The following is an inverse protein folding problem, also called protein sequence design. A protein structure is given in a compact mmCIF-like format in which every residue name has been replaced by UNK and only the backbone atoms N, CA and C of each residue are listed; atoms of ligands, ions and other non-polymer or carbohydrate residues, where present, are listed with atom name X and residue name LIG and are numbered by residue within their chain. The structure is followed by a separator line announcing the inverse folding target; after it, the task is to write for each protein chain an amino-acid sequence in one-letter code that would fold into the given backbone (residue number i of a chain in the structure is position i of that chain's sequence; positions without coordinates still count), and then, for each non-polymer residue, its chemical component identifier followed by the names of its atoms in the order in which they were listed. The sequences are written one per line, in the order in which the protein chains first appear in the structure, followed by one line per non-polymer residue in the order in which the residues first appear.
data_IF_882738201077
#
_entry.id   IF_882738201077
#
_cell.length_a   1.000
_cell.length_b   1.000
_cell.length_c   1.000
_cell.angle_alpha   90.00
_cell.angle_beta   90.00
_cell.angle_gamma   90.00
#
_symmetry.space_group_name_H-M   'P 1'
#
loop_
_entity.id
_entity.type
_entity.pdbx_description
1 polymer ?
#
# COMPACT_ATOMS: atom_id res chain seq x y z
N UNK A 1 32.20 -2.68 -21.15
CA UNK A 1 32.19 -2.96 -19.62
C UNK A 1 32.72 -1.63 -18.83
N UNK A 2 33.16 -1.08 -19.12
CA UNK A 2 33.62 0.55 -18.02
C UNK A 2 32.31 1.73 -18.48
N UNK A 3 31.95 1.48 -19.02
CA UNK A 3 30.55 2.46 -19.40
C UNK A 3 29.36 2.55 -18.33
N UNK A 4 29.17 1.22 -18.26
CA UNK A 4 28.05 0.85 -17.48
C UNK A 4 28.43 1.10 -15.69
N UNK A 5 29.52 0.84 -15.36
CA UNK A 5 29.78 1.23 -13.75
C UNK A 5 29.76 2.79 -13.06
N UNK A 6 30.21 3.52 -13.88
CA UNK A 6 30.05 4.97 -13.71
C UNK A 6 28.72 5.26 -14.01
N UNK A 7 27.37 4.91 -14.58
CA UNK A 7 26.12 5.56 -15.05
C UNK A 7 25.81 5.37 -13.51
N UNK A 8 26.31 3.98 -13.56
CA UNK A 8 25.33 3.15 -12.51
C UNK A 8 25.45 3.88 -10.66
N UNK A 9 26.94 3.85 -10.60
CA UNK A 9 27.30 4.27 -9.90
C UNK A 9 26.67 6.14 -9.65
N UNK A 10 26.53 6.37 -10.85
CA UNK A 10 25.72 8.14 -10.85
C UNK A 10 24.30 8.30 -10.65
N UNK A 11 23.86 6.87 -10.55
CA UNK A 11 22.61 6.98 -10.33
C UNK A 11 22.15 6.69 -9.06
N UNK A 12 22.80 5.83 -8.67
CA UNK A 12 22.48 5.45 -7.15
C UNK A 12 22.75 6.78 -6.37
N UNK A 13 23.95 7.62 -6.48
CA UNK A 13 24.09 9.56 -5.87
C UNK A 13 22.91 10.00 -6.03
N UNK A 14 22.49 10.28 -7.08
CA UNK A 14 21.25 10.67 -7.70
C UNK A 14 20.08 10.40 -6.81
N UNK A 15 19.56 9.09 -6.76
CA UNK A 15 18.81 8.77 -5.74
C UNK A 15 18.99 8.90 -4.13
N UNK A 16 20.36 8.54 -3.88
CA UNK A 16 20.41 9.21 -2.05
C UNK A 16 20.27 10.26 -1.95
N UNK A 17 20.80 11.25 -2.70
CA UNK A 17 20.94 12.53 -2.32
C UNK A 17 19.27 13.23 -2.56
N UNK A 18 18.45 12.70 -3.52
CA UNK A 18 17.19 12.75 -3.27
C UNK A 18 15.97 12.00 -2.33
N UNK A 19 16.38 11.15 -2.06
CA UNK A 19 15.90 10.25 -0.85
C UNK A 19 16.18 11.50 0.91
N UNK A 20 17.41 11.59 0.75
CA UNK A 20 17.90 12.45 2.18
C UNK A 20 17.01 14.00 1.76
N UNK A 21 16.77 14.49 0.32
CA UNK A 21 16.11 16.25 0.38
C UNK A 21 14.65 15.57 1.12
N UNK A 22 14.13 14.42 0.01
CA UNK A 22 12.20 14.21 1.11
C UNK A 22 12.34 13.60 2.23
N UNK A 23 13.18 13.23 3.37
CA UNK A 23 13.61 12.82 4.12
C UNK A 23 13.59 14.10 5.26
N UNK A 24 14.09 14.98 4.93
CA UNK A 24 14.54 16.16 5.55
C UNK A 24 12.99 17.36 5.46
N UNK A 25 12.72 17.02 4.15
CA UNK A 25 11.40 18.11 3.34
C UNK A 25 10.50 17.20 4.76
N UNK A 26 10.10 16.02 4.81
CA UNK A 26 8.99 15.41 5.82
C UNK A 26 9.13 15.47 7.04
N UNK A 27 10.28 15.17 7.56
CA UNK A 27 10.96 15.78 9.24
C UNK A 27 10.23 17.17 9.53
N UNK A 28 10.86 17.84 8.77
CA UNK A 28 10.82 19.35 8.84
C UNK A 28 8.33 19.50 9.07
N UNK A 29 8.09 18.64 8.80
CA UNK A 29 6.65 18.93 8.35
C UNK A 29 6.14 18.19 9.54
N UNK A 30 6.63 17.56 9.71
CA UNK A 30 6.02 16.69 11.27
C UNK A 30 6.69 16.60 12.16
N UNK A 31 7.88 17.90 12.56
CA UNK A 31 8.27 18.80 13.46
C UNK A 31 7.37 19.65 14.00
N UNK A 32 6.33 20.36 13.63
CA UNK A 32 5.40 21.33 14.09
C UNK A 32 5.06 20.38 15.49
N UNK A 33 4.53 21.64 16.29
CA UNK A 33 4.16 21.33 17.67
C UNK A 33 2.73 21.15 18.05
N UNK A 34 1.80 20.20 17.90
CA UNK A 34 0.82 19.82 18.54
C UNK A 34 0.27 18.93 19.17
N UNK A 35 -0.73 19.08 19.85
CA UNK A 35 -0.73 18.76 21.51
C UNK A 35 -0.68 17.17 21.90
N UNK A 36 -0.79 17.12 22.93
CA UNK A 36 -0.56 15.38 23.93
C UNK A 36 -1.63 14.11 23.40
N UNK A 37 -0.71 13.20 22.56
CA UNK A 37 -1.20 11.95 22.83
C UNK A 37 -2.33 11.38 23.21
N UNK A 38 -3.51 11.28 22.35
CA UNK A 38 -4.75 10.14 22.78
C UNK A 38 -4.17 9.10 22.81
N UNK A 39 -4.00 8.20 23.56
CA UNK A 39 -3.66 6.88 23.69
C UNK A 39 -4.95 5.87 22.66
N UNK A 40 -4.68 5.47 21.44
CA UNK A 40 -6.01 4.61 21.53
C UNK A 40 -4.87 3.02 21.18
N UNK A 41 -5.94 2.62 21.99
CA UNK A 41 -5.48 0.68 22.09
C UNK A 41 -5.17 -0.13 21.15
N UNK A 42 -3.86 -0.34 21.16
CA UNK A 42 -3.10 -1.69 20.00
C UNK A 42 -4.16 -2.81 20.36
N UNK A 43 -4.38 -3.33 19.56
CA UNK A 43 -5.29 -5.11 19.29
C UNK A 43 -3.45 -5.56 18.78
N UNK A 44 -3.28 -5.99 19.85
CA UNK A 44 -2.09 -7.17 19.73
C UNK A 44 -3.21 -8.50 18.05
N UNK A 45 -2.64 -8.35 17.29
CA UNK A 45 -2.14 -9.32 16.84
C UNK A 45 -1.00 -10.26 16.39
N UNK A 46 -1.53 -11.38 17.13
CA UNK A 46 -0.80 -12.48 17.69
C UNK A 46 -0.10 -13.10 15.94
N UNK A 47 1.20 -13.36 15.82
CA UNK A 47 1.07 -13.84 14.53
C UNK A 47 1.51 -15.10 14.48
N UNK A 48 0.87 -16.50 14.63
CA UNK A 48 1.23 -17.72 14.45
C UNK A 48 2.25 -17.91 13.32
N UNK A 49 3.30 -18.28 13.22
CA UNK A 49 4.67 -18.74 12.63
C UNK A 49 6.02 -17.87 13.19
N UNK A 50 6.44 -18.95 13.86
CA UNK A 50 8.00 -18.24 14.32
C UNK A 50 8.95 -18.73 13.55
N UNK A 51 9.30 -17.75 12.46
CA UNK A 51 10.31 -17.62 11.70
C UNK A 51 10.78 -16.37 10.85
N UNK A 52 10.03 -15.13 11.68
CA UNK A 52 10.39 -13.71 10.69
C UNK A 52 10.27 -12.93 12.26
N UNK A 53 11.32 -12.46 12.67
CA UNK A 53 11.39 -11.40 13.32
C UNK A 53 11.78 -10.11 12.66
N UNK A 54 10.85 -9.27 12.84
CA UNK A 54 9.84 -7.95 12.21
C UNK A 54 11.19 -7.19 12.99
N UNK A 55 11.04 -7.12 14.17
CA UNK A 55 12.14 -6.27 14.39
C UNK A 55 13.21 -6.29 15.49
N UNK A 56 14.53 -6.34 15.75
CA UNK A 56 15.91 -6.42 16.43
C UNK A 56 15.03 -6.19 17.56
N UNK A 57 15.04 -6.36 18.90
CA UNK A 57 14.61 -6.97 20.03
C UNK A 57 15.25 -5.59 20.92
N UNK A 58 15.89 -4.60 20.47
CA UNK A 58 16.59 -3.74 21.25
C UNK A 58 16.44 -2.48 20.25
N UNK A 59 15.10 -1.38 19.53
CA UNK A 59 15.78 -0.45 19.19
C UNK A 59 15.42 0.06 20.66
N UNK A 60 16.96 0.81 21.48
CA UNK A 60 17.38 1.79 21.90
C UNK A 60 16.96 2.91 20.72
N UNK A 61 15.62 3.70 20.79
CA UNK A 61 15.62 5.37 20.49
C UNK A 61 17.15 6.20 20.96
N UNK A 62 18.16 5.65 20.45
CA UNK A 62 19.11 6.94 20.60
C UNK A 62 18.64 8.01 19.78
N UNK A 63 17.86 9.12 20.46
CA UNK A 63 18.21 10.56 19.77
C UNK A 63 18.84 11.03 18.80
N UNK A 64 20.41 10.27 19.21
CA UNK A 64 21.26 11.14 18.54
C UNK A 64 21.23 10.99 16.62
N UNK A 65 20.83 10.07 16.47
CA UNK A 65 21.25 9.19 14.98
C UNK A 65 19.64 9.38 14.19
N UNK A 66 19.54 10.41 12.98
CA UNK A 66 18.60 10.34 12.48
C UNK A 66 17.61 9.03 11.46
N UNK A 67 17.02 9.24 11.62
CA UNK A 67 15.73 7.81 11.33
C UNK A 67 16.73 7.29 10.58
N UNK A 68 16.58 7.68 9.27
CA UNK A 68 17.37 7.40 7.93
C UNK A 68 18.69 7.14 7.79
N UNK A 69 19.97 7.19 8.79
CA UNK A 69 21.04 6.57 8.71
C UNK A 69 20.58 5.24 9.56
N UNK A 70 19.76 5.29 10.43
CA UNK A 70 19.19 4.12 11.54
C UNK A 70 19.16 3.18 10.29
N UNK A 71 18.00 3.46 9.72
CA UNK A 71 18.03 2.41 8.60
C UNK A 71 19.04 1.76 7.41
N UNK A 72 19.74 2.95 7.07
CA UNK A 72 20.87 1.96 6.55
C UNK A 72 21.86 1.45 6.76
N UNK A 73 22.11 1.15 8.54
CA UNK A 73 23.08 1.27 9.36
C UNK A 73 23.00 -0.69 9.78
N UNK A 74 20.94 -0.92 9.84
CA UNK A 74 20.78 -2.07 10.05
C UNK A 74 20.60 -3.04 8.87
N UNK A 75 20.39 -4.05 8.93
CA UNK A 75 20.04 -5.22 8.20
C UNK A 75 18.94 -5.91 8.34
N UNK A 76 17.87 -5.44 7.69
CA UNK A 76 16.40 -6.08 7.89
C UNK A 76 16.27 -6.89 7.12
N UNK A 77 15.85 -7.77 7.10
CA UNK A 77 15.69 -9.29 6.68
C UNK A 77 14.30 -9.70 6.46
N UNK A 78 13.77 -8.87 5.28
CA UNK A 78 12.27 -9.12 4.62
C UNK A 78 12.27 -10.11 3.70
N UNK A 79 11.62 -11.24 4.92
CA UNK A 79 11.53 -12.93 3.44
C UNK A 79 10.60 -12.34 1.84
N UNK A 80 11.07 -13.28 1.24
CA UNK A 80 10.42 -13.17 -0.02
C UNK A 80 8.43 -13.08 0.16
N UNK A 81 8.04 -13.56 1.11
CA UNK A 81 6.54 -13.50 1.35
C UNK A 81 6.35 -12.25 2.27
N UNK A 82 6.70 -11.76 3.05
CA UNK A 82 7.00 -10.87 3.78
C UNK A 82 6.05 -9.47 2.79
N UNK A 83 4.81 -8.77 3.96
CA UNK A 83 3.87 -7.69 3.68
C UNK A 83 5.01 -6.55 3.98
N UNK A 84 5.26 -6.09 2.69
CA UNK A 84 6.16 -4.53 2.80
C UNK A 84 5.34 -3.61 3.02
N UNK A 85 3.96 -3.72 3.10
CA UNK A 85 2.93 -2.38 3.67
C UNK A 85 2.63 -2.72 5.64
N UNK A 86 2.82 -4.08 5.59
CA UNK A 86 2.90 -4.45 7.20
C UNK A 86 4.27 -4.05 7.85
N UNK A 87 5.04 -4.17 7.20
CA UNK A 87 6.61 -3.62 7.59
C UNK A 87 6.54 -1.74 7.89
N UNK A 88 5.69 -1.50 7.02
CA UNK A 88 6.17 0.03 7.37
C UNK A 88 4.71 0.72 7.78
N UNK A 89 3.98 -0.21 8.98
CA UNK A 89 2.82 -0.01 9.44
C UNK A 89 3.29 0.17 11.05
N UNK A 90 4.16 -0.57 11.67
CA UNK A 90 4.91 -0.35 12.48
C UNK A 90 5.36 0.84 13.20
N UNK A 91 5.81 1.25 14.71
CA UNK A 91 5.63 2.37 14.85
C UNK A 91 7.41 2.93 15.14
N UNK A 92 8.68 2.24 14.49
CA UNK A 92 9.54 1.89 14.34
C UNK A 92 10.44 3.12 13.65
N UNK A 93 9.86 3.69 12.47
CA UNK A 93 10.38 4.47 11.74
C UNK A 93 8.91 5.60 11.17
N UNK A 94 8.84 6.60 12.20
CA UNK A 94 7.70 7.49 11.92
C UNK A 94 7.66 8.31 10.65
N UNK A 95 8.92 8.90 10.29
CA UNK A 95 9.50 9.75 8.82
C UNK A 95 9.15 8.81 7.95
N UNK A 96 9.76 8.01 7.80
CA UNK A 96 9.99 7.02 6.38
C UNK A 96 9.27 5.90 6.49
N UNK A 97 7.97 5.59 7.36
CA UNK A 97 6.95 4.95 7.34
C UNK A 97 5.89 5.93 6.49
N UNK A 98 5.80 7.31 6.65
CA UNK A 98 5.24 8.19 6.13
C UNK A 98 5.10 8.56 4.35
N UNK A 99 6.94 8.35 4.61
CA UNK A 99 7.25 8.43 2.92
C UNK A 99 7.35 7.42 1.89
N UNK A 100 7.47 5.82 2.98
CA UNK A 100 7.20 4.44 2.58
C UNK A 100 5.58 4.19 1.64
N UNK A 101 4.35 4.77 2.97
CA UNK A 101 3.51 4.68 2.35
C UNK A 101 2.80 5.20 1.37
N UNK A 102 3.50 6.66 0.93
CA UNK A 102 2.90 7.55 -0.02
C UNK A 102 3.93 6.78 -1.27
N UNK A 103 4.97 6.18 -1.43
CA UNK A 103 5.66 6.08 -2.27
C UNK A 103 4.96 4.38 -2.70
N UNK A 104 4.44 4.01 -2.22
CA UNK A 104 3.99 2.44 -1.77
C UNK A 104 2.92 1.74 -2.19
N UNK A 105 1.33 3.51 -2.16
CA UNK A 105 0.47 3.78 -2.59
C UNK A 105 0.68 3.30 -4.19
N UNK A 106 1.12 4.33 -4.94
CA UNK A 106 1.66 4.93 -6.30
C UNK A 106 2.05 3.19 -7.07
N UNK A 107 0.83 3.11 -8.01
CA UNK A 107 0.95 1.80 -8.85
C UNK A 107 2.02 2.11 -9.68
N UNK A 108 2.89 0.99 -9.83
CA UNK A 108 4.37 0.93 -10.72
C UNK A 108 3.85 0.87 -11.92
N UNK A 109 2.33 0.60 -12.63
CA UNK A 109 2.49 0.46 -13.94
C UNK A 109 0.96 1.03 -14.16
N UNK A 110 0.92 1.91 -15.60
CA UNK A 110 -0.84 1.97 -16.10
C UNK A 110 -1.71 0.83 -15.91
N UNK A 111 -1.35 -0.47 -15.96
CA UNK A 111 -1.89 -1.56 -15.59
C UNK A 111 -3.07 -1.73 -14.89
N UNK A 112 -3.34 -0.69 -13.90
CA UNK A 112 -4.01 -0.95 -12.77
C UNK A 112 -5.52 0.38 -13.29
N UNK A 113 -4.81 1.17 -14.15
CA UNK A 113 -6.14 2.29 -14.93
C UNK A 113 -6.63 1.28 -15.87
N UNK A 114 -5.52 0.65 -16.98
CA UNK A 114 -6.05 -0.12 -18.12
C UNK A 114 -7.18 -1.07 -17.36
N UNK A 115 -6.96 -1.42 -16.39
CA UNK A 115 -7.92 -3.05 -15.72
C UNK A 115 -9.19 -1.98 -14.87
N UNK A 116 -9.20 -0.96 -14.88
CA UNK A 116 -10.67 -0.13 -14.46
C UNK A 116 -10.95 0.71 -16.04
N UNK A 117 -10.62 0.65 -17.31
CA UNK A 117 -10.77 1.20 -18.23
C UNK A 117 -11.84 0.07 -19.20
N UNK A 118 -11.04 -0.95 -18.53
CA UNK A 118 -11.69 -2.62 -19.33
C UNK A 118 -12.95 -2.57 -18.82
N UNK A 119 -12.75 -2.59 -17.45
CA UNK A 119 -14.31 -2.68 -16.52
C UNK A 119 -15.17 -1.53 -17.02
N UNK A 120 -15.02 -0.54 -17.13
CA UNK A 120 -15.66 0.54 -17.45
C UNK A 120 -16.27 0.31 -18.98
N UNK A 121 -15.71 -0.50 -19.97
CA UNK A 121 -16.17 -0.43 -21.12
C UNK A 121 -17.61 -1.98 -21.18
N UNK A 122 -17.35 -2.67 -20.22
CA UNK A 122 -18.78 -3.30 -19.71
C UNK A 122 -19.70 -2.42 -19.42
N UNK A 123 -19.73 -1.54 -18.68
CA UNK A 123 -20.69 -0.10 -18.29
C UNK A 123 -21.28 0.12 -19.16
N UNK A 124 -20.48 0.72 -20.30
CA UNK A 124 -20.31 1.54 -21.18
C UNK A 124 -20.39 1.04 -22.71
N UNK A 125 -22.02 0.11 -22.26
CA UNK A 125 -21.99 -0.65 -23.69
C UNK A 125 -23.38 0.49 -24.68
N UNK A 126 -23.14 -0.12 -25.83
CA UNK A 126 -23.51 0.53 -26.82
C UNK A 126 -25.22 0.80 -26.51
N UNK A 127 -25.59 -0.34 -25.74
CA UNK A 127 -26.91 0.59 -25.21
C UNK A 127 -27.47 0.67 -23.86
N UNK A 128 -25.61 1.52 -23.31
CA UNK A 128 -26.21 2.21 -22.42
C UNK A 128 -25.10 3.73 -22.33
N UNK A 129 -25.20 3.86 -23.54
CA UNK A 129 -24.54 5.10 -24.33
C UNK A 129 -25.31 6.79 -24.01
N UNK A 130 -26.48 6.47 -23.13
CA UNK A 130 -26.91 7.77 -22.35
C UNK A 130 -26.49 8.17 -20.94
N UNK A 131 -25.46 6.99 -20.60
CA UNK A 131 -25.26 7.34 -18.90
C UNK A 131 -24.27 8.45 -18.89
N UNK A 132 -24.79 9.16 -17.66
CA UNK A 132 -23.93 10.66 -16.88
C UNK A 132 -22.77 9.85 -16.75
N UNK A 133 -21.36 10.95 -16.80
CA UNK A 133 -20.28 10.91 -16.80
C UNK A 133 -20.24 9.93 -15.04
N UNK A 134 -21.05 10.89 -14.45
CA UNK A 134 -21.32 10.71 -13.06
C UNK A 134 -21.67 9.24 -12.67
N UNK A 135 -22.94 8.63 -13.30
CA UNK A 135 -23.33 7.71 -12.98
C UNK A 135 -22.06 6.48 -13.59
N UNK A 136 -21.60 6.76 -14.53
CA UNK A 136 -20.47 5.90 -15.08
C UNK A 136 -19.25 5.80 -14.13
N UNK A 137 -19.20 7.09 -13.25
CA UNK A 137 -17.80 6.62 -12.12
C UNK A 137 -18.93 6.07 -11.41
N UNK A 138 -19.94 6.50 -10.65
CA UNK A 138 -20.35 5.26 -9.45
C UNK A 138 -20.26 3.62 -9.36
N UNK A 139 -20.51 3.48 -10.66
CA UNK A 139 -20.95 2.15 -11.57
C UNK A 139 -19.35 1.36 -11.26
N UNK A 140 -18.30 1.95 -11.97
CA UNK A 140 -16.48 1.39 -11.59
C UNK A 140 -16.38 1.40 -10.23
N UNK A 141 -16.59 2.57 -9.73
CA UNK A 141 -15.93 2.79 -8.18
C UNK A 141 -16.52 1.68 -6.91
N UNK A 142 -18.00 1.32 -7.37
CA UNK A 142 -18.87 0.41 -6.71
C UNK A 142 -18.36 -1.02 -6.38
N UNK A 143 -18.28 -1.26 -8.31
CA UNK A 143 -17.68 -2.27 -8.86
C UNK A 143 -16.37 -2.58 -8.25
N UNK A 144 -15.38 -1.98 -7.80
CA UNK A 144 -14.21 -2.10 -8.05
C UNK A 144 -14.13 -2.11 -6.21
N UNK A 145 -14.12 -1.34 -5.64
CA UNK A 145 -14.63 -1.71 -4.10
C UNK A 145 -14.86 -2.76 -3.73
N UNK A 146 -16.59 -3.27 -3.78
CA UNK A 146 -16.76 -4.65 -3.55
C UNK A 146 -15.60 -5.71 -4.07
N UNK A 147 -15.07 -5.70 -5.37
CA UNK A 147 -14.01 -6.90 -5.83
C UNK A 147 -12.48 -6.70 -4.95
N UNK A 148 -12.32 -5.39 -4.67
CA UNK A 148 -11.17 -5.30 -3.67
C UNK A 148 -11.59 -5.91 -2.37
N UNK A 149 -12.96 -6.25 -1.42
CA UNK A 149 -13.40 -6.74 -0.76
C UNK A 149 -13.94 -5.92 0.80
N UNK A 150 -13.80 -3.95 -0.21
CA UNK A 150 -14.55 -3.35 0.65
C UNK A 150 -15.89 -3.26 0.74
N UNK A 151 -16.42 -3.78 2.29
CA UNK A 151 -17.91 -4.39 2.61
C UNK A 151 -18.34 -3.21 2.31
N UNK A 152 -19.95 -3.05 1.60
CA UNK A 152 -21.00 -2.22 1.54
C UNK A 152 -22.08 -2.39 2.87
N UNK A 153 -22.19 -1.26 3.85
CA UNK A 153 -22.40 -1.72 5.01
C UNK A 153 -23.91 -0.85 4.87
N UNK A 154 -24.84 -1.39 5.72
CA UNK A 154 -26.53 -0.90 5.66
C UNK A 154 -26.95 -1.37 4.90
N UNK A 155 -27.83 -0.64 4.22
CA UNK A 155 -28.92 -1.39 3.22
C UNK A 155 -28.51 -1.63 2.11
N UNK A 156 -27.09 -2.22 1.74
CA UNK A 156 -26.66 -3.05 0.97
C UNK A 156 -25.84 -4.62 1.04
N UNK A 157 -26.39 -5.10 2.25
CA UNK A 157 -25.99 -6.19 2.93
C UNK A 157 -26.45 -7.59 2.04
N UNK A 158 -27.59 -7.12 0.98
CA UNK A 158 -28.15 -7.65 -0.28
C UNK A 158 -26.98 -8.24 -1.05
N UNK A 159 -26.47 -6.97 -1.52
CA UNK A 159 -25.41 -7.26 -3.11
C UNK A 159 -24.08 -7.92 -2.54
N UNK A 160 -23.12 -7.95 -0.90
CA UNK A 160 -22.51 -8.15 -0.41
C UNK A 160 -23.21 -10.00 -0.42
N UNK A 161 -24.17 -10.36 0.04
CA UNK A 161 -24.80 -11.74 0.28
C UNK A 161 -24.42 -12.93 -1.45
N UNK A 162 -25.11 -11.79 -2.57
CA UNK A 162 -24.88 -12.08 -3.60
C UNK A 162 -23.40 -12.18 -4.34
N UNK A 163 -23.03 -11.47 -3.42
CA UNK A 163 -21.08 -12.26 -4.43
C UNK A 163 -20.64 -12.44 -3.83
N UNK A 164 -20.68 -13.01 -2.33
CA UNK A 164 -19.92 -13.87 -1.71
C UNK A 164 -20.92 -15.28 -2.06
N UNK A 165 -22.16 -15.12 -2.69
CA UNK A 165 -22.58 -16.69 -3.43
C UNK A 165 -21.88 -16.70 -5.13
N UNK A 166 -22.09 -15.60 -5.21
CA UNK A 166 -20.91 -15.88 -6.80
C UNK A 166 -19.59 -16.30 -6.78
N UNK A 167 -19.09 -15.85 -5.49
CA UNK A 167 -17.70 -16.11 -5.10
C UNK A 167 -17.82 -17.71 -5.08
N UNK A 168 -18.74 -18.44 -4.50
CA UNK A 168 -18.46 -19.86 -4.27
C UNK A 168 -19.30 -20.42 -5.43
N UNK A 169 -19.42 -20.03 -6.20
CA UNK A 169 -20.31 -20.58 -7.65
C UNK A 169 -19.22 -20.91 -8.44
N UNK A 170 -19.09 -22.17 -9.08
CA UNK A 170 -18.01 -22.51 -10.33
C UNK A 170 -18.34 -21.74 -11.09
N UNK A 171 -19.74 -21.71 -11.97
CA UNK A 171 -20.14 -20.96 -12.96
C UNK A 171 -19.51 -19.43 -13.09
N UNK A 172 -18.95 -18.67 -11.66
CA UNK A 172 -18.35 -17.34 -12.10
C UNK A 172 -17.27 -17.42 -11.23
N UNK A 173 -16.71 -18.30 -10.56
CA UNK A 173 -15.50 -18.60 -10.27
C UNK A 173 -14.74 -19.24 -10.85
N UNK A 174 -13.96 -19.55 -12.20
CA UNK A 174 -13.20 -20.35 -12.73
C UNK A 174 -11.93 -20.78 -11.90
N UNK A 175 -11.57 -20.07 -10.72
CA UNK A 175 -10.28 -21.07 -9.86
C UNK A 175 -11.02 -22.14 -9.26
N UNK A 176 -12.39 -22.01 -8.67
CA UNK A 176 -13.00 -23.50 -8.44
C UNK A 176 -13.43 -24.44 -9.36
N UNK A 177 -13.14 -24.39 -11.10
CA UNK A 177 -13.45 -25.22 -11.90
C UNK A 177 -12.06 -25.54 -12.11
N UNK A 178 -11.96 -26.78 -11.27
CA UNK A 178 -10.70 -28.23 -11.22
C UNK A 178 -11.30 -28.97 -12.85
#
# INVERSE_FOLDING_TARGET
MQKDCNETCSQTKIAQDLISKKFKERQALLKFPTPPLTKESSQAVVPEDDEYNFYPKNLALDDSEDELNQYYKTKYTLGIKGNVLLWWKAPSFPILSSLARDYLACASSSATVERTFSAASDICTTARSALAPQTIEWCISSHLWIRNGVQAQGGFDDCVLVMAATKKNPKFNPALTV
#
